data_IF_449184167696
#
_entry.id   IF_449184167696
#
_cell.length_a   1.000
_cell.length_b   1.000
_cell.length_c   1.000
_cell.angle_alpha   90.00
_cell.angle_beta   90.00
_cell.angle_gamma   90.00
#
_symmetry.space_group_name_H-M   'P 1'
#
loop_
_entity.id
_entity.type
_entity.pdbx_description
1 polymer ?
#
# COMPACT_ATOMS: atom_id res chain seq x y z
N UNK A 1 29.75 15.92 -12.79
CA UNK A 1 28.73 15.53 -12.97
C UNK A 1 28.08 14.66 -12.14
N UNK A 2 27.20 14.69 -11.10
CA UNK A 2 27.04 13.62 -10.43
C UNK A 2 26.17 12.61 -11.45
N UNK A 3 27.01 11.66 -11.19
CA UNK A 3 26.68 10.11 -11.95
C UNK A 3 24.64 9.84 -11.34
N UNK A 4 23.75 9.92 -12.30
CA UNK A 4 22.25 10.02 -12.44
C UNK A 4 22.70 8.65 -11.67
N UNK A 5 22.15 8.65 -10.07
CA UNK A 5 21.82 6.93 -9.47
C UNK A 5 20.28 6.52 -9.83
N UNK A 6 20.79 5.31 -10.04
CA UNK A 6 19.51 4.50 -10.68
C UNK A 6 19.25 3.24 -9.49
N UNK A 7 18.19 3.10 -9.58
CA UNK A 7 17.25 2.21 -8.93
C UNK A 7 17.01 2.86 -6.98
N UNK A 8 17.02 1.60 -6.08
CA UNK A 8 16.79 2.13 -4.93
C UNK A 8 17.85 3.01 -4.39
N UNK A 9 19.09 3.07 -4.81
CA UNK A 9 20.13 4.46 -4.74
C UNK A 9 19.44 5.75 -4.35
N UNK A 10 18.76 5.72 -5.51
CA UNK A 10 18.47 7.20 -5.90
C UNK A 10 17.23 7.84 -4.43
N UNK A 11 16.39 6.84 -4.08
CA UNK A 11 16.11 7.11 -2.84
C UNK A 11 17.15 7.93 -1.50
N UNK A 12 17.95 6.75 -1.59
CA UNK A 12 19.41 7.29 -0.31
C UNK A 12 19.27 8.57 -0.10
N UNK A 13 19.45 9.07 -1.53
CA UNK A 13 19.91 10.51 -1.64
C UNK A 13 18.52 11.68 -1.44
N UNK A 14 17.89 10.95 -2.09
CA UNK A 14 16.67 12.20 -1.96
C UNK A 14 15.70 11.90 -0.61
N UNK A 15 15.61 11.05 -0.05
CA UNK A 15 14.92 11.29 1.43
C UNK A 15 15.34 11.78 2.68
N UNK A 16 15.39 12.26 2.94
CA UNK A 16 15.55 12.69 4.29
C UNK A 16 15.01 11.70 5.25
N UNK A 17 15.93 10.66 5.89
CA UNK A 17 15.35 9.13 6.69
C UNK A 17 16.04 10.16 8.00
N UNK A 18 16.49 10.67 8.97
CA UNK A 18 16.21 11.12 9.61
C UNK A 18 15.50 11.38 10.51
N UNK A 19 13.77 12.30 9.36
CA UNK A 19 12.54 12.59 9.46
C UNK A 19 11.97 11.92 9.72
N UNK A 20 11.95 9.97 9.99
CA UNK A 20 11.18 9.02 10.25
C UNK A 20 11.63 8.58 11.83
N UNK A 21 13.28 8.45 12.28
CA UNK A 21 13.58 8.26 12.99
C UNK A 21 12.41 8.71 14.84
N UNK A 22 12.05 10.36 15.08
CA UNK A 22 10.72 9.95 15.71
C UNK A 22 9.91 9.48 15.65
N UNK A 23 9.21 8.93 14.57
CA UNK A 23 7.62 8.09 14.41
C UNK A 23 8.74 6.91 15.05
N UNK A 24 9.70 6.57 13.86
CA UNK A 24 10.46 4.78 14.71
C UNK A 24 10.26 4.69 16.46
N UNK A 25 11.22 5.38 16.66
CA UNK A 25 11.52 5.46 18.21
C UNK A 25 10.07 4.75 19.04
N UNK A 26 8.97 5.83 19.18
CA UNK A 26 7.63 5.90 19.46
C UNK A 26 6.99 4.63 19.39
N UNK A 27 7.10 4.06 17.82
CA UNK A 27 6.69 2.99 17.21
C UNK A 27 7.45 1.82 17.56
N UNK A 28 8.50 1.82 18.13
CA UNK A 28 9.38 0.25 18.27
C UNK A 28 9.42 0.24 19.87
N UNK A 29 9.35 1.49 20.62
CA UNK A 29 9.54 1.81 22.24
C UNK A 29 10.79 1.17 22.77
N UNK A 30 12.13 1.06 21.78
CA UNK A 30 13.18 0.99 21.55
C UNK A 30 14.12 2.41 22.88
N UNK A 31 13.62 3.50 23.05
CA UNK A 31 14.06 4.35 24.31
C UNK A 31 13.65 3.81 25.37
N UNK A 32 12.05 3.51 25.28
CA UNK A 32 11.85 3.49 26.86
C UNK A 32 11.82 1.44 27.64
N UNK A 33 12.44 0.73 26.90
CA UNK A 33 13.02 -0.56 27.15
C UNK A 33 14.32 -0.89 27.59
N UNK A 34 14.70 -1.05 28.87
CA UNK A 34 15.57 -1.48 29.57
C UNK A 34 16.51 -2.57 29.16
N UNK A 35 17.51 -2.32 28.20
CA UNK A 35 18.86 -2.72 27.55
C UNK A 35 19.70 -3.50 27.90
N UNK A 36 19.66 -3.26 29.70
CA UNK A 36 20.75 -3.92 30.50
C UNK A 36 20.26 -5.37 30.96
N UNK A 37 18.99 -5.99 30.86
CA UNK A 37 17.94 -7.11 31.05
C UNK A 37 18.44 -7.99 29.60
N UNK A 38 19.93 -8.74 29.15
CA UNK A 38 19.65 -9.67 28.47
C UNK A 38 19.12 -9.76 27.28
N UNK A 39 20.30 -10.14 25.90
CA UNK A 39 19.61 -10.69 25.11
C UNK A 39 20.88 -9.84 23.76
N UNK A 40 20.60 -10.01 22.53
CA UNK A 40 21.01 -9.11 21.49
C UNK A 40 20.59 -7.88 21.34
N UNK A 41 21.59 -6.93 21.13
CA UNK A 41 21.04 -5.65 21.12
C UNK A 41 19.98 -5.59 19.61
N UNK A 42 19.19 -4.71 19.71
CA UNK A 42 17.83 -4.87 18.26
C UNK A 42 18.95 -3.95 17.33
N UNK A 43 18.73 -4.29 15.88
CA UNK A 43 18.83 -3.56 14.70
C UNK A 43 18.77 -1.82 14.93
N UNK A 44 19.15 -1.10 13.90
CA UNK A 44 18.33 0.32 14.22
C UNK A 44 17.08 0.46 13.54
N UNK A 45 16.14 0.65 14.35
CA UNK A 45 14.72 0.51 14.04
C UNK A 45 14.93 1.87 12.28
N UNK A 46 15.78 2.42 11.73
CA UNK A 46 15.98 3.35 10.72
C UNK A 46 16.68 1.92 9.46
N UNK A 47 17.57 1.14 10.04
CA UNK A 47 18.01 0.86 9.20
C UNK A 47 16.79 -0.38 9.01
N UNK A 48 16.36 -1.11 9.65
CA UNK A 48 15.24 -2.04 9.68
C UNK A 48 13.91 -1.03 8.49
N UNK A 49 13.51 -0.34 8.81
CA UNK A 49 12.42 0.81 7.55
C UNK A 49 13.16 0.99 6.28
N UNK A 50 14.69 1.32 6.22
CA UNK A 50 14.95 1.28 4.94
C UNK A 50 15.39 -0.46 4.02
N UNK A 51 15.46 -1.27 5.16
CA UNK A 51 15.18 -2.24 4.57
C UNK A 51 13.75 -3.48 4.23
N UNK A 52 12.98 -2.75 4.93
CA UNK A 52 11.39 -2.70 4.34
C UNK A 52 11.08 -2.12 3.35
N UNK A 53 11.71 -0.82 3.18
CA UNK A 53 11.38 -0.06 1.46
C UNK A 53 12.13 -1.15 0.38
N UNK A 54 13.34 -1.15 0.94
CA UNK A 54 14.47 -2.08 -0.56
C UNK A 54 13.25 -3.31 -0.47
N UNK A 55 13.13 -4.37 0.53
CA UNK A 55 12.13 -5.35 0.13
C UNK A 55 10.97 -4.99 -0.69
N UNK A 56 10.09 -3.97 -0.33
CA UNK A 56 9.02 -3.14 -1.15
C UNK A 56 9.33 -2.50 -2.75
N UNK A 57 10.20 -1.86 -2.94
CA UNK A 57 10.94 -1.81 -3.99
C UNK A 57 11.05 -2.73 -4.98
N UNK A 58 11.67 -4.20 -4.71
CA UNK A 58 12.22 -5.24 -5.47
C UNK A 58 11.18 -5.86 -5.66
N UNK A 59 10.29 -6.44 -4.28
CA UNK A 59 9.09 -7.54 -4.16
C UNK A 59 9.67 -8.44 -4.01
N UNK A 60 10.76 -8.31 -2.92
CA UNK A 60 11.68 -9.76 -2.28
C UNK A 60 10.35 -10.27 -1.34
N UNK A 61 10.88 -11.36 -0.93
CA UNK A 61 10.63 -12.12 0.32
C UNK A 61 11.55 -11.76 1.55
N UNK A 62 11.24 -12.45 2.51
CA UNK A 62 12.24 -12.00 3.98
C UNK A 62 13.27 -12.32 3.35
N UNK A 63 13.53 -13.88 3.39
CA UNK A 63 14.90 -14.65 2.94
C UNK A 63 15.74 -14.59 1.61
N UNK A 64 14.84 -13.92 0.63
CA UNK A 64 14.89 -13.30 -0.63
C UNK A 64 16.16 -12.00 -0.37
N UNK A 65 15.55 -10.95 0.68
CA UNK A 65 15.94 -9.85 1.60
C UNK A 65 17.14 -10.10 2.28
N UNK A 66 17.78 -10.80 3.10
CA UNK A 66 18.89 -11.48 3.63
C UNK A 66 19.57 -11.84 2.41
N UNK A 67 19.10 -12.41 1.94
CA UNK A 67 20.34 -13.18 0.72
C UNK A 67 20.61 -11.63 -0.14
N UNK A 68 19.96 -11.22 -0.95
CA UNK A 68 20.56 -9.88 -1.55
C UNK A 68 21.43 -9.06 -0.82
N UNK A 69 20.85 -8.82 0.68
CA UNK A 69 21.40 -7.76 1.20
C UNK A 69 23.19 -8.27 1.34
N UNK A 70 23.64 -9.45 2.00
CA UNK A 70 24.77 -10.01 1.54
C UNK A 70 25.29 -10.06 0.40
N UNK A 71 24.65 -10.10 -0.91
CA UNK A 71 25.09 -10.44 -1.95
C UNK A 71 25.43 -8.97 -2.84
N UNK A 72 24.51 -8.82 -2.62
CA UNK A 72 24.40 -6.85 -3.54
C UNK A 72 25.32 -5.89 -2.95
N UNK A 73 26.20 -5.33 -3.62
CA UNK A 73 27.20 -3.99 -3.42
C UNK A 73 25.74 -2.67 -3.16
N UNK A 74 25.03 -2.88 -4.01
CA UNK A 74 24.25 -1.68 -4.28
C UNK A 74 22.70 -1.43 -2.58
N UNK A 75 22.54 -2.73 -2.35
CA UNK A 75 22.05 -2.85 -1.27
C UNK A 75 22.08 -2.89 -0.07
N UNK A 76 24.05 -3.19 -0.02
CA UNK A 76 24.65 -2.53 1.51
C UNK A 76 24.98 -1.21 1.29
N UNK A 77 25.35 -0.42 -0.05
CA UNK A 77 25.18 1.01 -0.13
C UNK A 77 23.98 1.74 0.55
N UNK A 78 22.70 1.14 0.02
CA UNK A 78 21.46 1.68 0.10
C UNK A 78 21.04 1.74 1.72
N UNK A 79 21.67 0.81 2.43
CA UNK A 79 21.51 0.56 3.72
C UNK A 79 22.26 1.04 4.70
N UNK A 80 23.52 1.57 4.30
CA UNK A 80 24.79 2.56 4.88
C UNK A 80 25.61 1.04 5.68
N UNK A 81 25.45 -0.63 5.49
CA UNK A 81 26.44 -1.03 6.18
C UNK A 81 27.70 -1.45 5.68
N UNK A 82 28.50 -1.87 6.06
CA UNK A 82 29.86 -1.96 6.21
C UNK A 82 30.01 -3.95 5.61
N UNK A 83 30.61 -4.12 4.79
CA UNK A 83 31.29 -5.06 4.77
C UNK A 83 31.57 -6.11 5.86
N UNK A 84 30.99 -7.22 6.95
CA UNK A 84 31.89 -7.49 7.66
C UNK A 84 30.28 -7.31 8.97
N UNK A 85 29.53 -6.26 8.67
CA UNK A 85 28.57 -6.02 9.42
C UNK A 85 27.52 -7.48 9.87
N UNK A 86 27.03 -7.30 10.77
CA UNK A 86 25.62 -8.15 10.94
C UNK A 86 24.61 -7.44 10.43
N UNK A 87 24.08 -8.32 9.62
CA UNK A 87 22.27 -8.19 8.53
C UNK A 87 21.70 -8.85 9.33
N UNK A 88 20.33 -8.35 9.29
CA UNK A 88 19.16 -9.12 9.76
C UNK A 88 19.02 -10.52 8.94
N UNK A 89 18.61 -11.43 9.60
CA UNK A 89 18.03 -12.21 9.00
C UNK A 89 16.51 -12.22 8.92
N UNK A 90 15.94 -13.29 7.74
CA UNK A 90 14.53 -13.40 7.23
C UNK A 90 13.46 -13.02 8.66
N UNK A 91 13.73 -14.03 9.81
CA UNK A 91 12.93 -14.17 10.97
C UNK A 91 13.03 -12.15 11.78
N UNK A 92 14.50 -11.69 11.97
CA UNK A 92 14.33 -10.32 12.32
C UNK A 92 13.48 -9.59 11.38
N UNK A 93 13.62 -9.45 10.52
CA UNK A 93 12.61 -8.57 9.18
C UNK A 93 10.92 -8.75 9.52
N UNK A 94 10.91 -10.54 9.64
CA UNK A 94 9.55 -10.74 10.13
C UNK A 94 9.21 -10.32 11.39
N UNK A 95 10.30 -10.12 12.32
CA UNK A 95 9.55 -9.60 14.09
C UNK A 95 9.41 -8.03 13.83
N UNK A 96 10.76 -7.46 12.77
CA UNK A 96 10.12 -6.08 12.77
C UNK A 96 9.00 -5.59 12.08
N UNK A 97 8.07 -6.32 11.14
CA UNK A 97 7.15 -6.15 10.45
C UNK A 97 5.88 -6.34 11.77
N UNK A 98 5.77 -7.13 12.39
CA UNK A 98 4.82 -7.42 13.58
C UNK A 98 5.19 -6.31 14.89
N UNK A 99 6.42 -6.37 15.01
CA UNK A 99 6.59 -4.67 16.31
C UNK A 99 6.10 -3.59 15.92
N UNK A 100 6.51 -3.35 14.74
CA UNK A 100 5.45 -1.99 14.28
C UNK A 100 3.75 -1.82 13.82
N UNK A 101 3.38 -3.31 13.95
CA UNK A 101 1.73 -3.46 13.73
C UNK A 101 1.52 -3.96 15.12
N UNK A 102 2.00 -4.20 16.37
CA UNK A 102 1.58 -5.05 17.41
C UNK A 102 0.82 -4.11 18.58
N UNK A 103 0.31 -4.66 18.99
CA UNK A 103 -0.83 -3.18 19.84
C UNK A 103 -1.63 -2.15 19.31
N UNK A 104 -1.77 -2.31 18.29
CA UNK A 104 -2.29 -1.09 17.20
C UNK A 104 -1.58 0.38 17.21
N UNK A 105 -0.37 0.06 17.23
CA UNK A 105 1.00 0.79 16.71
C UNK A 105 0.58 1.35 15.78
N UNK A 106 0.24 0.74 14.35
CA UNK A 106 -0.52 1.31 13.17
C UNK A 106 1.57 1.72 12.98
N UNK A 107 2.21 1.21 12.87
CA UNK A 107 3.58 1.79 12.43
C UNK A 107 3.92 2.19 11.00
N UNK A 108 2.88 1.58 9.73
CA UNK A 108 3.67 1.45 8.75
C UNK A 108 2.67 2.93 8.24
N UNK A 109 1.78 3.18 8.72
CA UNK A 109 0.72 4.19 8.32
C UNK A 109 1.35 5.12 9.08
N UNK A 110 1.69 5.48 9.96
CA UNK A 110 2.69 6.34 11.11
C UNK A 110 3.46 7.01 10.09
N UNK A 111 4.29 5.81 9.20
CA UNK A 111 5.35 6.26 8.59
C UNK A 111 5.02 6.76 7.26
N UNK A 112 3.71 6.52 6.71
CA UNK A 112 3.40 6.96 5.41
C UNK A 112 2.70 7.90 5.58
N UNK A 113 1.90 8.83 6.53
CA UNK A 113 1.66 9.91 7.01
C UNK A 113 2.80 10.61 6.99
N UNK A 114 3.83 10.47 8.29
CA UNK A 114 4.93 11.19 8.19
C UNK A 114 5.81 11.81 6.63
N UNK A 115 5.59 10.88 5.72
CA UNK A 115 6.18 11.32 4.72
C UNK A 115 5.44 12.27 3.90
N UNK A 116 3.57 11.60 3.98
CA UNK A 116 3.13 12.20 3.28
C UNK A 116 2.96 13.92 3.73
N UNK A 117 2.85 14.13 5.12
CA UNK A 117 3.57 15.68 5.50
C UNK A 117 5.11 16.20 4.84
N UNK A 118 5.67 15.78 5.15
CA UNK A 118 6.86 16.09 4.44
C UNK A 118 6.44 16.65 3.32
N UNK A 119 5.84 15.72 2.01
CA UNK A 119 5.66 16.11 0.39
C UNK A 119 4.76 17.18 0.77
N UNK A 120 3.73 18.08 1.57
CA UNK A 120 2.64 19.17 2.47
C UNK A 120 3.61 20.02 2.00
N UNK A 121 4.72 19.71 3.14
CA UNK A 121 5.77 21.18 3.65
C UNK A 121 6.38 21.35 2.35
N UNK A 122 6.62 20.76 1.30
CA UNK A 122 7.51 21.30 0.25
C UNK A 122 6.20 21.48 -0.66
N UNK A 123 5.16 21.72 -1.37
CA UNK A 123 4.01 22.10 -1.95
C UNK A 123 3.41 21.06 -3.07
N UNK A 124 4.16 19.86 -2.89
CA UNK A 124 3.96 19.00 -3.97
C UNK A 124 2.66 18.00 -3.74
N UNK A 125 1.65 18.31 -3.00
CA UNK A 125 0.13 17.93 -2.94
C UNK A 125 -0.59 19.10 -3.84
N UNK A 126 -1.17 18.47 -4.98
CA UNK A 126 -1.97 19.07 -5.70
C UNK A 126 -3.38 19.50 -6.09
N UNK A 127 -3.74 20.56 -5.44
CA UNK A 127 -5.12 20.85 -5.03
C UNK A 127 -5.85 20.90 -6.28
N UNK A 128 -5.57 20.56 -7.16
CA UNK A 128 -5.74 20.60 -9.15
C UNK A 128 -6.99 18.87 -9.24
N UNK A 129 -6.85 18.28 -8.35
CA UNK A 129 -8.17 17.29 -8.34
C UNK A 129 -7.54 16.22 -7.82
N UNK A 130 -7.75 15.08 -7.02
CA UNK A 130 -7.61 13.85 -6.99
C UNK A 130 -8.13 12.41 -7.31
N UNK A 131 -7.31 11.97 -7.92
CA UNK A 131 -8.27 10.49 -8.90
C UNK A 131 -8.13 9.30 -7.74
N UNK A 132 -9.29 8.83 -7.73
CA UNK A 132 -9.48 7.76 -6.60
C UNK A 132 -9.72 6.46 -7.31
N UNK A 133 -8.81 5.62 -7.45
CA UNK A 133 -9.05 4.22 -7.75
C UNK A 133 -8.27 2.89 -7.07
N UNK A 134 -8.81 1.50 -7.72
CA UNK A 134 -8.37 0.41 -6.72
C UNK A 134 -7.72 -0.52 -7.64
N UNK A 135 -6.45 -1.05 -6.86
CA UNK A 135 -5.96 -2.29 -7.48
C UNK A 135 -6.10 -3.49 -6.54
N UNK A 136 -6.00 -4.33 -7.30
CA UNK A 136 -6.15 -5.82 -6.17
C UNK A 136 -4.62 -6.17 -6.21
N UNK A 137 -4.88 -7.05 -4.68
CA UNK A 137 -3.62 -7.64 -4.10
C UNK A 137 -3.72 -9.20 -3.65
N UNK A 138 -3.46 -10.16 -4.68
CA UNK A 138 -3.38 -11.04 -4.75
C UNK A 138 -2.48 -11.98 -3.71
N UNK A 139 -3.02 -13.23 -3.26
CA UNK A 139 -2.72 -14.16 -2.66
C UNK A 139 -2.61 -14.86 -3.04
N UNK A 140 -1.66 -16.65 -2.14
CA UNK A 140 -1.89 -17.52 -2.63
C UNK A 140 -3.23 -18.10 -2.96
N UNK A 141 -3.73 -18.54 -3.41
CA UNK A 141 -5.06 -19.24 -3.84
C UNK A 141 -4.95 -20.57 -2.77
N UNK A 142 -6.22 -21.02 -1.76
CA UNK A 142 -6.11 -21.53 -0.72
C UNK A 142 -7.28 -22.45 -1.55
N UNK A 143 -6.52 -23.69 -1.19
CA UNK A 143 -7.85 -25.35 -1.63
C UNK A 143 -8.33 -25.64 -0.36
N UNK A 144 -10.03 -25.08 -0.56
CA UNK A 144 -10.95 -25.16 0.23
C UNK A 144 -12.21 -25.76 -0.09
N UNK A 145 -12.92 -26.69 0.42
CA UNK A 145 -14.62 -27.23 0.17
C UNK A 145 -15.38 -25.60 -0.46
N UNK A 146 -16.35 -26.32 -1.25
CA UNK A 146 -17.38 -25.55 -1.17
C UNK A 146 -18.13 -24.52 0.12
N UNK A 147 -18.42 -25.82 0.91
CA UNK A 147 -18.93 -25.55 2.32
C UNK A 147 -18.02 -24.60 3.48
N UNK A 148 -16.86 -24.65 3.31
CA UNK A 148 -15.49 -24.22 4.14
C UNK A 148 -15.40 -22.76 3.75
N UNK A 149 -15.48 -22.61 2.10
CA UNK A 149 -15.71 -21.22 1.80
C UNK A 149 -16.86 -20.52 2.46
N UNK A 150 -18.33 -21.03 2.56
CA UNK A 150 -19.39 -20.66 2.79
C UNK A 150 -19.34 -20.26 3.88
N UNK A 151 -18.66 -20.90 4.89
CA UNK A 151 -18.42 -20.84 6.65
C UNK A 151 -17.65 -19.49 6.81
N UNK A 152 -16.64 -19.27 5.94
CA UNK A 152 -15.51 -18.29 5.72
C UNK A 152 -16.10 -16.90 5.02
N UNK A 153 -17.77 -17.02 4.70
CA UNK A 153 -17.89 -15.96 4.20
C UNK A 153 -18.94 -14.94 5.42
N UNK A 154 -19.80 -16.14 6.37
CA UNK A 154 -20.16 -15.56 7.22
C UNK A 154 -19.41 -15.33 8.43
N UNK A 155 -18.05 -15.28 8.56
CA UNK A 155 -17.26 -14.77 9.46
C UNK A 155 -17.03 -16.16 10.39
N UNK A 156 -17.26 -17.50 10.02
CA UNK A 156 -16.56 -18.50 10.73
C UNK A 156 -15.71 -18.75 10.09
N UNK A 157 -14.97 -19.61 10.97
CA UNK A 157 -13.42 -20.36 11.22
C UNK A 157 -14.12 -21.89 10.57
N UNK A 158 -14.25 -22.64 10.03
CA UNK A 158 -14.35 -24.10 9.87
C UNK A 158 -13.54 -24.63 10.54
N UNK A 159 -13.83 -26.11 10.79
CA UNK A 159 -13.52 -27.10 12.26
C UNK A 159 -12.07 -27.21 11.18
N UNK A 160 -11.07 -27.71 11.98
CA UNK A 160 -9.55 -27.68 11.60
C UNK A 160 -9.13 -26.12 11.26
N UNK A 161 -9.73 -25.43 10.87
CA UNK A 161 -8.98 -24.00 10.67
C UNK A 161 -8.84 -23.14 11.76
N UNK A 162 -8.64 -23.60 13.25
CA UNK A 162 -8.57 -23.12 14.16
C UNK A 162 -7.19 -22.16 14.25
N UNK A 163 -7.24 -20.95 15.04
CA UNK A 163 -5.69 -20.09 15.15
C UNK A 163 -4.82 -20.92 15.88
N UNK A 164 -4.97 -21.66 16.51
CA UNK A 164 -3.54 -21.62 17.66
C UNK A 164 -3.56 -23.16 16.79
N UNK A 165 -4.14 -23.68 15.84
CA UNK A 165 -3.95 -24.81 15.24
C UNK A 165 -2.71 -25.20 13.80
N UNK A 166 -1.68 -26.15 13.90
CA UNK A 166 -0.64 -25.98 12.54
C UNK A 166 -1.47 -25.51 11.16
N UNK A 167 -2.16 -25.98 11.31
CA UNK A 167 -3.25 -25.46 9.78
C UNK A 167 -4.05 -24.76 9.70
N UNK A 168 -4.68 -24.24 10.34
CA UNK A 168 -5.31 -23.13 11.08
C UNK A 168 -4.20 -21.86 11.01
N UNK A 169 -3.61 -21.42 11.00
CA UNK A 169 -2.26 -20.46 11.33
C UNK A 169 -1.76 -20.47 9.48
N UNK A 170 -1.95 -21.40 8.67
CA UNK A 170 -1.39 -21.65 7.59
C UNK A 170 -3.26 -20.96 6.55
N UNK A 171 -3.97 -20.88 7.34
CA UNK A 171 -5.25 -20.52 6.26
C UNK A 171 -5.57 -18.87 7.21
N UNK A 172 -5.94 -18.36 5.28
CA UNK A 172 -5.96 -16.88 4.72
C UNK A 172 -7.82 -17.06 5.19
N UNK A 173 -8.50 -16.87 6.24
CA UNK A 173 -9.93 -16.36 6.79
C UNK A 173 -10.19 -15.29 6.37
N UNK A 174 -9.38 -14.19 6.03
CA UNK A 174 -9.99 -12.90 5.64
C UNK A 174 -9.99 -12.53 4.30
N UNK A 175 -9.09 -12.96 3.41
CA UNK A 175 -8.95 -12.96 2.35
C UNK A 175 -10.70 -13.26 2.14
N UNK A 176 -10.54 -12.41 0.32
CA UNK A 176 -12.03 -13.37 -0.19
C UNK A 176 -11.96 -13.15 -1.77
N UNK A 177 -12.72 -14.34 -2.24
CA UNK A 177 -12.74 -13.87 -3.76
C UNK A 177 -13.56 -13.09 -4.41
N UNK A 178 -13.34 -12.63 -5.70
CA UNK A 178 -14.03 -11.76 -6.64
C UNK A 178 -13.74 -11.86 -8.56
N UNK A 179 -14.76 -11.46 -9.17
CA UNK A 179 -14.53 -11.94 -9.87
C UNK A 179 -14.80 -10.57 -10.85
N UNK A 180 -13.73 -9.99 -11.57
CA UNK A 180 -14.06 -8.38 -12.39
C UNK A 180 -13.28 -8.99 -14.01
N UNK A 181 -14.01 -8.65 -14.30
CA UNK A 181 -13.86 -8.76 -16.29
C UNK A 181 -13.20 -10.07 -16.92
N UNK A 182 -14.35 -11.18 -16.33
CA UNK A 182 -13.97 -12.34 -16.24
C UNK A 182 -13.02 -13.14 -15.77
N UNK A 183 -12.21 -12.51 -15.15
CA UNK A 183 -10.88 -12.86 -14.45
C UNK A 183 -11.37 -12.89 -12.74
N UNK A 184 -10.71 -13.96 -12.36
CA UNK A 184 -11.14 -14.73 -10.37
C UNK A 184 -10.01 -13.89 -9.49
N UNK A 185 -10.24 -12.93 -9.01
CA UNK A 185 -9.08 -12.33 -7.62
C UNK A 185 -9.20 -13.40 -6.92
N UNK A 186 -8.65 -13.47 -5.81
CA UNK A 186 -7.98 -14.11 -4.26
C UNK A 186 -7.70 -12.78 -3.52
N UNK A 187 -8.20 -12.63 -2.47
CA UNK A 187 -6.96 -11.90 -1.69
C UNK A 187 -7.80 -10.32 -1.21
N UNK A 188 -6.94 -9.18 -1.75
CA UNK A 188 -7.14 -8.06 -1.24
C UNK A 188 -7.47 -6.72 -2.29
N UNK A 189 -7.68 -5.92 -1.48
CA UNK A 189 -7.94 -4.35 -2.68
C UNK A 189 -7.05 -3.24 -1.39
N UNK A 190 -6.15 -2.97 -2.83
CA UNK A 190 -5.49 -1.39 -2.64
C UNK A 190 -6.21 -0.29 -3.12
N UNK A 191 -7.05 0.72 -2.17
CA UNK A 191 -7.55 1.52 -2.45
C UNK A 191 -6.83 2.75 -2.29
N UNK A 192 -7.08 3.69 -3.36
CA UNK A 192 -5.73 5.14 -3.27
C UNK A 192 -6.70 5.99 -3.88
N UNK A 193 -6.11 6.96 -3.57
CA UNK A 193 -6.15 8.86 -3.44
C UNK A 193 -5.09 9.25 -4.35
N UNK A 194 -4.88 9.64 -5.37
CA UNK A 194 -4.10 10.30 -6.08
C UNK A 194 -3.85 11.45 -6.82
N UNK A 195 -3.03 12.24 -6.57
CA UNK A 195 -3.21 13.74 -6.79
C UNK A 195 -2.85 13.51 -8.30
N UNK A 196 -3.69 14.29 -9.34
CA UNK A 196 -3.71 13.58 -10.60
C UNK A 196 -2.44 14.71 -11.32
N UNK A 197 -1.92 15.56 -10.75
CA UNK A 197 -0.99 15.94 -11.58
C UNK A 197 0.27 15.51 -10.81
N UNK A 198 0.88 15.01 -9.37
CA UNK A 198 1.90 14.97 -9.14
C UNK A 198 2.54 13.17 -9.50
N UNK A 199 1.50 12.61 -9.55
CA UNK A 199 0.82 11.22 -9.15
C UNK A 199 1.59 10.75 -7.81
N UNK A 200 1.35 11.17 -7.09
CA UNK A 200 1.79 11.19 -5.43
C UNK A 200 0.22 10.36 -5.01
N UNK A 201 0.30 9.50 -4.33
CA UNK A 201 -0.64 8.16 -3.42
C UNK A 201 -1.09 9.73 -2.08
N UNK A 202 -2.23 10.07 -1.87
CA UNK A 202 -2.15 11.22 -0.52
C UNK A 202 -2.65 10.25 0.53
N UNK A 203 -3.99 9.20 0.19
CA UNK A 203 -4.12 8.67 0.74
C UNK A 203 -5.02 7.01 0.37
N UNK A 204 -5.12 5.70 1.48
CA UNK A 204 -5.40 4.57 0.80
C UNK A 204 -6.13 3.85 2.17
N UNK A 205 -6.67 2.92 1.59
CA UNK A 205 -7.57 1.94 2.56
C UNK A 205 -7.39 0.68 1.49
N UNK A 206 -7.09 -0.21 2.69
CA UNK A 206 -7.60 -1.40 2.19
C UNK A 206 -8.41 -2.36 2.79
N UNK A 207 -8.81 -3.40 1.99
CA UNK A 207 -10.21 -3.81 1.89
C UNK A 207 -9.99 -5.68 1.82
N UNK A 208 -10.52 -6.48 1.49
CA UNK A 208 -11.18 -7.63 0.95
C UNK A 208 -11.19 -7.73 -0.23
N UNK A 209 -10.73 -8.28 -0.96
CA UNK A 209 -11.02 -8.30 -2.55
C UNK A 209 -12.54 -8.35 -3.55
N UNK A 210 -13.54 -8.85 -2.28
CA UNK A 210 -15.05 -8.80 -2.94
C UNK A 210 -15.75 -7.24 -2.28
N UNK A 211 -15.04 -6.48 -1.83
CA UNK A 211 -15.89 -4.95 -1.67
C UNK A 211 -15.90 -4.22 -2.23
N UNK A 212 -17.06 -3.52 -2.70
CA UNK A 212 -17.30 -2.31 -4.36
C UNK A 212 -16.33 -1.40 -3.78
N UNK A 213 -16.06 -0.83 -4.76
CA UNK A 213 -15.43 0.40 -4.97
C UNK A 213 -16.04 1.73 -4.64
N UNK A 214 -16.76 1.61 -4.89
CA UNK A 214 -18.13 2.69 -4.22
C UNK A 214 -17.95 2.85 -3.02
N UNK A 215 -17.80 1.59 -1.71
CA UNK A 215 -18.41 1.88 -0.31
C UNK A 215 -16.90 2.27 0.45
N UNK A 216 -15.80 2.57 -0.65
CA UNK A 216 -14.40 3.01 -0.04
C UNK A 216 -14.34 4.48 -0.08
N UNK A 217 -15.05 5.09 -0.60
CA UNK A 217 -15.14 6.36 -1.45
C UNK A 217 -14.71 7.24 -0.28
N UNK A 218 -16.16 7.57 0.43
CA UNK A 218 -15.67 8.52 1.67
C UNK A 218 -14.14 8.83 2.36
N UNK A 219 -13.87 7.25 2.39
CA UNK A 219 -12.62 7.12 3.35
C UNK A 219 -11.66 7.90 2.94
N UNK A 220 -11.18 8.11 1.46
CA UNK A 220 -10.63 8.33 1.21
C UNK A 220 -10.02 9.53 0.95
N UNK A 221 -11.76 10.54 1.05
CA UNK A 221 -12.04 11.71 0.57
C UNK A 221 -11.13 13.12 2.11
N UNK A 222 -11.15 13.79 2.08
CA UNK A 222 -10.96 14.74 2.98
C UNK A 222 -11.25 16.53 2.77
N UNK A 223 -11.04 17.09 3.69
CA UNK A 223 -11.04 18.62 3.45
C UNK A 223 -10.35 19.39 2.49
N UNK A 224 -9.39 18.78 1.84
CA UNK A 224 -7.79 19.48 1.53
C UNK A 224 -9.04 19.36 -0.10
N UNK A 225 -9.64 17.98 -0.59
CA UNK A 225 -9.91 17.56 -1.59
C UNK A 225 -11.12 18.95 -2.69
N UNK A 226 -10.93 19.03 -3.71
CA UNK A 226 -11.89 20.27 -4.84
C UNK A 226 -12.77 19.86 -5.54
N UNK A 227 -11.96 18.63 -6.37
CA UNK A 227 -12.51 18.12 -7.68
C UNK A 227 -12.19 16.26 -7.19
N UNK A 228 -12.74 15.43 -7.52
CA UNK A 228 -12.66 13.89 -7.82
C UNK A 228 -12.86 13.53 -8.98
N UNK A 229 -12.06 12.69 -9.50
CA UNK A 229 -11.96 11.19 -10.91
C UNK A 229 -12.47 10.18 -10.72
N UNK A 230 -12.96 9.61 -10.54
CA UNK A 230 -13.35 8.12 -10.93
C UNK A 230 -14.40 7.17 -11.18
N UNK A 231 -14.04 5.85 -11.62
CA UNK A 231 -14.36 4.84 -12.74
C UNK A 231 -15.64 4.92 -12.26
N UNK A 232 -16.78 4.83 -13.60
CA UNK A 232 -18.09 4.16 -13.07
C UNK A 232 -18.20 3.45 -12.32
N UNK A 233 -17.45 2.43 -11.22
CA UNK A 233 -17.96 1.48 -10.41
C UNK A 233 -18.34 2.47 -8.98
N UNK A 234 -17.38 3.78 -9.10
CA UNK A 234 -18.12 4.33 -7.97
C UNK A 234 -19.12 5.34 -8.18
N UNK A 235 -19.65 5.27 -8.86
CA UNK A 235 -20.75 5.93 -8.89
C UNK A 235 -21.94 5.04 -8.48
N UNK A 236 -22.70 6.00 -7.16
CA UNK A 236 -23.45 5.70 -6.36
C UNK A 236 -24.21 6.69 -5.52
N UNK A 237 -25.86 6.64 -5.34
CA UNK A 237 -26.51 7.88 -4.57
C UNK A 237 -26.04 8.62 -3.40
N UNK A 238 -25.26 7.32 -2.66
CA UNK A 238 -24.41 7.65 -1.65
C UNK A 238 -23.36 8.44 -2.14
N UNK A 239 -22.42 8.68 -2.52
CA UNK A 239 -21.20 8.67 -2.73
C UNK A 239 -21.77 10.91 -3.62
N UNK A 240 -22.52 10.52 -4.88
CA UNK A 240 -23.13 12.11 -5.06
C UNK A 240 -23.64 12.78 -3.79
N UNK A 241 -24.01 12.44 -3.39
CA UNK A 241 -24.79 12.92 -1.43
C UNK A 241 -23.03 13.27 -0.93
N UNK A 242 -22.94 12.77 -0.70
CA UNK A 242 -21.27 12.80 -0.20
C UNK A 242 -20.73 14.30 -0.85
N UNK A 243 -20.12 13.73 -2.19
CA UNK A 243 -19.62 14.97 -3.04
C UNK A 243 -20.22 16.31 -2.80
N UNK A 244 -21.60 16.09 -2.98
CA UNK A 244 -22.49 17.57 -2.95
C UNK A 244 -22.20 18.47 -1.63
N UNK A 245 -22.53 17.29 -0.21
CA UNK A 245 -22.27 17.68 1.27
C UNK A 245 -21.18 18.55 1.24
N UNK A 246 -19.79 17.77 0.52
CA UNK A 246 -18.53 18.36 0.82
C UNK A 246 -18.24 19.58 -0.45
N UNK A 247 -19.05 19.43 -1.16
CA UNK A 247 -19.13 20.99 -2.09
C UNK A 247 -17.88 20.48 -3.10
N UNK A 248 -17.45 19.28 -3.35
CA UNK A 248 -16.63 18.73 -4.57
C UNK A 248 -16.85 18.66 -5.75
N UNK A 249 -16.49 19.06 -7.06
CA UNK A 249 -16.43 18.97 -8.30
C UNK A 249 -16.44 17.11 -8.50
N UNK A 250 -17.61 16.60 -8.75
CA UNK A 250 -17.79 15.39 -9.41
C UNK A 250 -17.19 15.13 -10.87
N UNK A 251 -15.91 13.72 -10.83
CA UNK A 251 -15.67 14.00 -12.46
C UNK A 251 -15.68 12.09 -12.06
N UNK A 252 -17.13 11.45 -11.81
CA UNK A 252 -17.03 10.12 -11.99
C UNK A 252 -17.37 10.05 -13.21
N UNK A 253 -16.98 8.56 -13.73
CA UNK A 253 -17.56 8.41 -15.43
C UNK A 253 -18.96 8.06 -15.51
N UNK A 254 -19.34 8.27 -16.43
CA UNK A 254 -21.11 7.77 -16.07
C UNK A 254 -21.22 6.34 -16.58
N UNK A 255 -22.01 5.67 -16.14
CA UNK A 255 -21.77 4.29 -16.60
C UNK A 255 -23.43 4.09 -17.51
N UNK A 256 -23.12 3.00 -18.33
CA UNK A 256 -24.06 2.31 -19.38
C UNK A 256 -25.04 1.34 -18.42
N UNK A 257 -26.57 1.72 -18.34
CA UNK A 257 -27.55 1.26 -17.85
C UNK A 257 -28.14 -0.19 -18.83
N UNK A 258 -28.90 -0.92 -18.00
CA UNK A 258 -29.69 -1.70 -18.82
C UNK A 258 -30.94 -0.93 -19.67
N UNK A 259 -30.76 -1.17 -21.10
CA UNK A 259 -31.65 0.12 -21.50
C UNK A 259 -31.30 1.21 -21.71
N UNK A 260 -30.72 1.51 -21.54
CA UNK A 260 -29.69 3.11 -21.77
C UNK A 260 -28.14 2.86 -21.82
N UNK A 261 -27.75 3.12 -23.02
CA UNK A 261 -26.81 3.51 -23.25
C UNK A 261 -26.25 4.53 -23.60
N UNK A 262 -24.47 4.75 -23.34
CA UNK A 262 -24.32 5.72 -23.12
C UNK A 262 -24.51 6.85 -24.60
N UNK A 263 -24.67 8.14 -24.31
CA UNK A 263 -25.09 9.07 -25.68
C UNK A 263 -23.66 9.36 -26.40
N UNK A 264 -23.89 9.95 -27.34
CA UNK A 264 -22.35 10.53 -27.95
C UNK A 264 -21.93 11.66 -27.14
N UNK A 265 -22.67 12.07 -26.23
CA UNK A 265 -22.25 12.99 -25.47
C UNK A 265 -21.66 12.62 -24.39
N UNK A 266 -22.09 11.69 -23.30
CA UNK A 266 -21.37 11.12 -22.57
C UNK A 266 -20.01 10.25 -22.55
N UNK A 267 -20.20 9.79 -23.82
CA UNK A 267 -18.92 9.27 -24.42
C UNK A 267 -17.74 10.15 -24.26
N UNK A 268 -17.89 11.02 -25.13
CA UNK A 268 -16.93 12.61 -25.09
C UNK A 268 -16.96 12.88 -23.95
N UNK A 269 -17.47 13.56 -22.80
CA UNK A 269 -17.50 13.52 -21.52
C UNK A 269 -16.19 12.50 -20.41
N UNK A 270 -16.87 10.89 -20.78
CA UNK A 270 -15.79 9.90 -20.60
C UNK A 270 -14.76 9.56 -21.55
N UNK A 271 -14.59 9.95 -22.14
CA UNK A 271 -13.04 10.06 -22.85
C UNK A 271 -12.31 11.16 -22.22
N UNK A 272 -13.07 12.64 -21.88
CA UNK A 272 -12.23 13.83 -21.31
C UNK A 272 -11.59 13.29 -19.71
N UNK A 273 -12.58 12.85 -19.60
CA UNK A 273 -12.47 12.23 -17.76
C UNK A 273 -11.14 11.25 -17.55
N UNK A 274 -11.30 10.29 -18.50
CA UNK A 274 -10.64 8.71 -19.18
C UNK A 274 -9.05 9.40 -19.08
N UNK A 275 -8.60 10.69 -20.04
CA UNK A 275 -7.52 11.03 -20.40
C UNK A 275 -6.74 11.47 -19.16
N UNK A 276 -7.24 12.18 -18.11
CA UNK A 276 -6.81 12.59 -17.21
C UNK A 276 -6.62 11.03 -15.52
N UNK A 277 -7.76 10.27 -15.84
CA UNK A 277 -7.61 9.17 -15.13
C UNK A 277 -6.41 8.19 -15.31
N UNK A 278 -5.86 8.17 -16.14
CA UNK A 278 -5.08 7.30 -17.16
C UNK A 278 -3.52 7.33 -16.07
N UNK A 279 -3.57 8.69 -15.38
CA UNK A 279 -2.70 8.64 -14.75
C UNK A 279 -2.30 8.07 -13.29
N UNK A 280 -3.72 7.48 -12.94
CA UNK A 280 -3.46 6.61 -11.76
C UNK A 280 -2.96 4.81 -12.16
N UNK A 281 -3.46 4.31 -13.85
CA UNK A 281 -2.66 3.51 -14.20
C UNK A 281 -1.26 3.24 -14.41
N UNK A 282 -1.09 4.62 -14.25
CA UNK A 282 1.07 4.53 -14.36
C UNK A 282 1.00 4.46 -13.21
N UNK A 283 0.66 4.61 -11.67
CA UNK A 283 0.83 4.74 -10.41
C UNK A 283 0.86 3.14 -9.89
N UNK A 284 -0.16 2.62 -10.39
CA UNK A 284 -0.60 1.16 -9.70
C UNK A 284 0.54 -0.04 -10.97
N UNK A 285 0.76 0.49 -12.41
CA UNK A 285 1.56 -0.10 -13.18
C UNK A 285 3.28 0.18 -12.62
N UNK A 286 3.72 1.32 -12.15
CA UNK A 286 4.78 1.10 -11.17
C UNK A 286 5.05 0.46 -10.23
N UNK A 287 3.57 0.24 -9.20
CA UNK A 287 3.84 -0.57 -8.43
C UNK A 287 3.85 -2.08 -8.56
N UNK A 288 2.92 -2.40 -9.81
CA UNK A 288 2.99 -3.83 -10.36
C UNK A 288 4.67 -4.43 -10.83
N UNK A 289 5.24 -3.20 -11.26
CA UNK A 289 6.87 -3.15 -11.74
C UNK A 289 7.63 -3.44 -9.85
N UNK A 290 7.14 -3.05 -8.78
CA UNK A 290 7.58 -3.21 -7.72
C UNK A 290 6.90 -4.92 -6.98
N UNK A 291 6.31 -5.23 -7.84
CA UNK A 291 5.58 -6.49 -7.19
C UNK A 291 4.86 -6.36 -5.70
N UNK A 292 4.11 -4.95 -6.10
CA UNK A 292 3.07 -4.80 -4.66
C UNK A 292 1.72 -5.02 -4.81
N UNK A 293 1.26 -6.05 -5.89
CA UNK A 293 0.60 -6.90 -5.93
C UNK A 293 -0.09 -7.80 -5.78
N UNK A 294 1.18 -8.22 -5.26
CA UNK A 294 1.25 -9.48 -4.57
C UNK A 294 1.64 -9.85 -3.06
N UNK A 295 1.08 -10.27 -2.16
CA UNK A 295 0.82 -10.53 -0.92
C UNK A 295 1.22 -12.02 -0.32
N UNK A 296 2.07 -12.32 0.65
CA UNK A 296 2.52 -14.06 0.42
C UNK A 296 2.53 -13.65 2.40
N UNK A 297 1.84 -13.28 3.02
CA UNK A 297 1.35 -13.16 4.82
C UNK A 297 -0.10 -13.61 4.44
N UNK A 298 -0.57 -13.64 5.36
CA UNK A 298 -2.03 -14.08 6.01
C UNK A 298 -2.73 -13.14 6.86
N UNK A 299 -3.75 -12.93 6.94
CA UNK A 299 -4.73 -11.99 7.16
C UNK A 299 -4.49 -10.10 6.99
N UNK A 300 -5.91 -9.57 6.86
CA UNK A 300 -6.38 -8.47 6.69
C UNK A 300 -5.26 -6.97 7.66
N UNK A 301 -4.78 -7.37 8.48
CA UNK A 301 -3.59 -6.37 9.20
C UNK A 301 -2.53 -6.36 8.32
N UNK A 302 -2.32 -7.61 8.16
CA UNK A 302 -0.59 -7.53 6.91
C UNK A 302 -0.67 -7.21 6.13
N UNK A 303 -2.32 -7.68 5.20
CA UNK A 303 -2.15 -7.00 4.20
C UNK A 303 -2.37 -5.11 4.15
N UNK A 304 -2.60 -4.56 4.93
CA UNK A 304 -2.84 -3.56 5.38
C UNK A 304 -1.24 -2.51 5.45
N UNK A 305 -0.48 -3.35 6.21
CA UNK A 305 0.90 -2.52 6.63
C UNK A 305 1.71 -3.32 5.20
N UNK A 306 1.20 -4.36 4.35
CA UNK A 306 1.84 -4.43 2.99
C UNK A 306 1.52 -3.42 2.26
N UNK A 307 0.06 -3.26 2.33
CA UNK A 307 -0.35 -1.80 1.30
C UNK A 307 0.01 -0.65 1.93
N UNK A 308 0.11 -0.06 2.55
CA UNK A 308 1.39 1.09 3.75
C UNK A 308 2.25 1.40 3.23
N UNK A 309 3.30 0.24 3.21
CA UNK A 309 4.47 -0.14 2.67
C UNK A 309 4.73 0.14 1.69
N UNK A 310 4.05 -0.42 0.06
CA UNK A 310 4.21 -0.61 -0.94
C UNK A 310 3.82 0.94 -1.54
N UNK A 311 2.69 1.47 -1.22
CA UNK A 311 2.70 2.95 -1.29
C UNK A 311 3.14 4.00 -0.50
N UNK A 312 4.01 3.81 0.39
CA UNK A 312 5.27 4.67 0.80
C UNK A 312 5.96 4.52 -0.30
N UNK A 313 7.04 3.50 -0.62
CA UNK A 313 8.01 3.24 -1.14
C UNK A 313 7.22 3.56 -2.98
N UNK A 314 6.52 3.57 -3.30
CA UNK A 314 5.89 4.01 -4.61
C UNK A 314 5.67 5.58 -4.86
N UNK A 315 5.75 6.33 -3.36
CA UNK A 315 5.89 7.85 -2.89
C UNK A 315 7.24 8.35 -2.95
N UNK A 316 7.92 7.54 -2.61
CA UNK A 316 9.55 7.69 -1.86
C UNK A 316 10.37 7.92 -3.77
N UNK A 317 9.72 6.43 -4.44
CA UNK A 317 9.93 6.51 -5.93
C UNK A 317 9.90 7.58 -6.99
N UNK A 318 8.50 8.24 -6.70
CA UNK A 318 7.92 9.17 -7.54
C UNK A 318 8.71 10.60 -7.16
N UNK A 319 8.60 10.44 -6.15
CA UNK A 319 9.18 11.94 -5.29
C UNK A 319 10.91 12.05 -5.52
N UNK A 320 11.22 11.21 -5.12
CA UNK A 320 12.73 10.81 -6.04
C UNK A 320 13.62 11.57 -7.73
N UNK A 321 12.16 10.94 -8.21
CA UNK A 321 11.84 10.84 -9.89
C UNK A 321 11.30 12.56 -10.03
N UNK A 322 10.68 13.46 -9.45
CA UNK A 322 10.20 14.85 -9.30
C UNK A 322 11.59 15.91 -8.86
N UNK A 323 12.05 15.18 -7.96
CA UNK A 323 13.81 15.94 -7.45
C UNK A 323 14.38 15.79 -8.59
N UNK A 324 14.61 15.53 -9.28
CA UNK A 324 15.85 14.89 -10.18
C UNK A 324 15.56 15.27 -11.86
#
# INVERSE_FOLDING_TARGET
MAKLQRGVLKLKKAIDWNSFRPVLEEVTGYKTKDWSKGGNLPFDPLLMVKILILQSFHGLSDEATEFHIGDRISFINFLDIEMGDDIPDANTIWDFKELIERDQRDGSNKLFTCFRELLDAQGLVAKEGSIIDASFVETPKQRNTRDQNKQIKEGNRPEGFEKDTPKGAQKDCDARWTKKNNKTHFGYKNHAKVYAKSKLIDSYATTTASVHDSQVFEVLLDEKDKAVLSDSAYKSQTNEDILLKRNLEDFTMLKANRNSPLSDEDQIYNKKVSRIRVRVEHVFGRMKHMKSDLFRRIGIKRASQHNALCNLTYNMDRYASLQG
#
